data_IF_384797530533
#
_entry.id   IF_384797530533
#
_cell.length_a   1.000
_cell.length_b   1.000
_cell.length_c   1.000
_cell.angle_alpha   90.00
_cell.angle_beta   90.00
_cell.angle_gamma   90.00
#
_symmetry.space_group_name_H-M   'P 1'
#
loop_
_entity.id
_entity.type
_entity.pdbx_description
1 polymer ?
#
# COMPACT_ATOMS: atom_id res chain seq x y z
N UNK A 1 -6.18 50.93 2.90
CA UNK A 1 -7.02 51.34 1.84
C UNK A 1 -8.20 51.29 3.09
N UNK A 2 -8.50 52.99 2.92
CA UNK A 2 -9.33 53.40 3.47
C UNK A 2 -10.74 53.55 3.12
N UNK A 3 -11.99 52.88 4.20
CA UNK A 3 -13.35 53.75 3.84
C UNK A 3 -14.05 53.69 5.46
N UNK A 4 -14.24 54.91 5.77
CA UNK A 4 -14.39 56.13 6.27
C UNK A 4 -16.48 55.61 5.64
N UNK A 5 -16.99 56.96 6.08
CA UNK A 5 -18.67 56.85 6.08
C UNK A 5 -19.13 56.28 6.79
N UNK A 6 -20.23 56.73 7.20
CA UNK A 6 -20.78 57.92 7.58
C UNK A 6 -21.56 57.83 9.06
N UNK A 7 -21.87 58.55 9.90
CA UNK A 7 -22.77 59.42 11.00
C UNK A 7 -23.74 59.95 10.30
N UNK A 8 -24.74 59.26 11.15
CA UNK A 8 -26.08 59.79 10.97
C UNK A 8 -26.52 60.25 12.64
N UNK A 9 -26.57 60.93 13.21
CA UNK A 9 -27.02 61.26 14.96
C UNK A 9 -28.83 61.71 14.24
N UNK A 10 -29.52 60.63 14.13
CA UNK A 10 -30.94 61.19 14.97
C UNK A 10 -31.15 61.29 16.26
N UNK A 11 -31.84 62.59 16.24
CA UNK A 11 -32.21 63.50 16.90
C UNK A 11 -33.59 62.80 18.03
N UNK A 12 -33.59 62.77 19.09
CA UNK A 12 -34.43 62.34 20.22
C UNK A 12 -35.77 62.81 19.90
N UNK A 13 -36.81 62.70 19.54
CA UNK A 13 -38.09 63.52 20.44
C UNK A 13 -38.93 62.79 21.50
N UNK A 14 -38.83 63.69 22.76
CA UNK A 14 -39.51 63.31 23.62
C UNK A 14 -41.00 63.02 23.43
N UNK A 15 -41.17 61.54 23.88
CA UNK A 15 -42.49 61.10 24.20
C UNK A 15 -42.94 61.18 25.48
N UNK A 16 -44.28 61.99 25.19
CA UNK A 16 -45.17 62.05 26.51
C UNK A 16 -45.60 60.84 26.48
N UNK A 17 -45.61 60.44 27.64
CA UNK A 17 -45.95 58.63 28.54
C UNK A 17 -47.21 59.61 28.74
N UNK A 18 -48.29 57.83 27.31
CA UNK A 18 -49.27 57.42 27.98
C UNK A 18 -49.43 56.86 29.43
N UNK A 19 -50.72 56.75 30.34
CA UNK A 19 -50.45 56.19 31.47
C UNK A 19 -50.64 54.17 30.92
N UNK A 20 -49.71 53.23 31.27
CA UNK A 20 -50.19 52.26 30.67
C UNK A 20 -51.24 51.62 31.84
N UNK A 21 -52.18 51.25 30.80
CA UNK A 21 -53.01 50.07 31.69
C UNK A 21 -52.63 48.80 31.93
N UNK A 22 -52.84 48.61 33.77
CA UNK A 22 -51.86 47.42 34.05
C UNK A 22 -52.94 46.16 33.62
N UNK A 23 -53.46 46.11 32.77
CA UNK A 23 -53.87 44.90 32.66
C UNK A 23 -53.59 43.39 31.20
N UNK A 24 -52.34 43.97 30.55
CA UNK A 24 -51.93 43.14 29.80
C UNK A 24 -50.62 42.57 29.54
N UNK A 25 -50.75 42.48 31.40
CA UNK A 25 -48.98 41.83 31.27
C UNK A 25 -48.93 39.90 31.57
N UNK A 26 -50.49 39.54 31.46
CA UNK A 26 -50.38 37.84 31.30
C UNK A 26 -50.43 37.74 30.19
N UNK A 27 -50.84 38.24 28.81
CA UNK A 27 -50.69 37.59 27.42
C UNK A 27 -49.23 37.36 26.74
N UNK A 28 -48.08 38.32 27.38
CA UNK A 28 -46.84 38.03 26.64
C UNK A 28 -45.99 37.12 27.73
N UNK A 29 -46.39 36.86 28.41
CA UNK A 29 -45.88 35.42 28.91
C UNK A 29 -46.29 33.83 28.15
N UNK A 30 -47.04 33.62 27.69
CA UNK A 30 -47.75 32.34 26.92
C UNK A 30 -46.75 32.49 25.60
N UNK A 31 -47.11 33.27 24.95
CA UNK A 31 -46.37 33.57 23.52
C UNK A 31 -44.90 33.58 22.97
N UNK A 32 -44.33 33.83 24.52
CA UNK A 32 -42.35 33.48 24.39
C UNK A 32 -42.27 31.88 24.82
N UNK A 33 -43.40 31.34 25.63
CA UNK A 33 -43.22 29.88 26.05
C UNK A 33 -43.25 28.88 24.57
N UNK A 34 -44.34 29.42 23.85
CA UNK A 34 -44.60 28.41 22.76
C UNK A 34 -43.36 28.78 21.67
N UNK A 35 -42.90 29.63 21.58
CA UNK A 35 -41.81 29.83 20.75
C UNK A 35 -40.46 29.04 21.27
N UNK A 36 -40.33 29.02 22.34
CA UNK A 36 -38.68 28.20 22.69
C UNK A 36 -39.63 26.84 22.79
N UNK A 37 -40.76 26.73 22.90
CA UNK A 37 -41.25 24.74 22.81
C UNK A 37 -40.50 24.84 21.21
N UNK A 38 -41.34 25.77 20.25
CA UNK A 38 -41.08 25.08 19.00
C UNK A 38 -39.48 24.81 18.57
N UNK A 39 -38.77 25.79 18.85
CA UNK A 39 -37.28 26.02 18.59
C UNK A 39 -36.70 24.78 19.10
N UNK A 40 -36.99 23.80 20.40
CA UNK A 40 -36.59 22.67 20.73
C UNK A 40 -36.88 21.48 20.18
N UNK A 41 -37.81 21.48 19.92
CA UNK A 41 -38.72 20.38 18.48
C UNK A 41 -38.06 20.63 17.23
N UNK A 42 -37.32 21.73 17.03
CA UNK A 42 -36.82 21.86 15.33
C UNK A 42 -35.62 21.51 15.56
N UNK A 43 -34.35 21.66 16.92
CA UNK A 43 -33.45 21.63 17.15
C UNK A 43 -33.30 19.76 17.44
N UNK A 44 -34.22 19.19 18.14
CA UNK A 44 -34.51 17.52 18.29
C UNK A 44 -34.70 16.70 16.71
N UNK A 45 -35.09 17.23 16.03
CA UNK A 45 -35.65 16.92 14.53
C UNK A 45 -34.60 16.86 13.48
N UNK A 46 -33.89 17.92 13.78
CA UNK A 46 -32.32 18.38 13.10
C UNK A 46 -31.57 17.39 13.24
N UNK A 47 -30.87 17.44 15.00
CA UNK A 47 -30.25 16.39 15.18
C UNK A 47 -30.35 15.15 14.91
N UNK A 48 -31.50 14.93 14.89
CA UNK A 48 -32.23 13.62 13.92
C UNK A 48 -31.75 13.57 13.24
N UNK A 49 -32.27 14.04 12.61
CA UNK A 49 -32.16 13.69 11.01
C UNK A 49 -30.33 13.67 10.52
N UNK A 50 -29.86 14.34 12.11
CA UNK A 50 -28.25 14.53 11.02
C UNK A 50 -27.07 13.26 11.74
N UNK A 51 -28.09 12.54 12.67
CA UNK A 51 -27.74 11.56 13.22
C UNK A 51 -28.16 10.49 12.14
N UNK A 52 -29.67 10.26 11.91
CA UNK A 52 -29.82 9.16 10.31
C UNK A 52 -28.66 9.74 9.34
N UNK A 53 -28.70 10.69 8.72
CA UNK A 53 -27.57 10.61 7.75
C UNK A 53 -26.45 10.47 8.18
N UNK A 54 -25.80 10.54 9.20
CA UNK A 54 -24.42 9.89 9.18
C UNK A 54 -24.36 8.52 9.45
N UNK A 55 -25.62 7.49 10.10
CA UNK A 55 -25.43 6.41 10.58
C UNK A 55 -25.91 5.88 8.43
N UNK A 56 -26.50 6.42 7.78
CA UNK A 56 -26.78 5.95 6.67
C UNK A 56 -25.49 5.91 5.83
N UNK A 57 -24.36 7.11 5.88
CA UNK A 57 -23.16 7.43 5.47
C UNK A 57 -22.25 6.81 5.51
N UNK A 58 -22.16 6.54 7.15
CA UNK A 58 -20.83 5.73 7.63
C UNK A 58 -21.51 4.02 6.94
N UNK A 59 -22.67 3.40 7.09
CA UNK A 59 -23.02 1.96 6.58
C UNK A 59 -22.63 2.19 5.20
N UNK A 60 -22.93 3.46 3.98
CA UNK A 60 -22.66 2.96 3.13
C UNK A 60 -21.46 2.92 2.42
N UNK A 61 -20.61 3.69 3.25
CA UNK A 61 -19.08 3.65 3.20
C UNK A 61 -18.11 2.65 3.54
N UNK A 62 -18.97 1.73 4.46
CA UNK A 62 -18.37 0.12 5.09
C UNK A 62 -19.07 -0.86 3.75
N UNK A 63 -20.41 -0.53 3.49
CA UNK A 63 -20.89 -1.41 2.47
C UNK A 63 -19.65 -1.10 1.18
N UNK A 64 -18.95 -0.05 0.70
CA UNK A 64 -18.71 0.14 -0.53
C UNK A 64 -16.79 -0.56 -0.11
N UNK A 65 -16.17 0.16 1.50
CA UNK A 65 -15.35 -0.83 1.46
C UNK A 65 -15.20 -2.10 1.16
N UNK A 66 -16.27 -2.94 1.91
CA UNK A 66 -16.56 -4.52 1.61
C UNK A 66 -16.70 -4.65 0.53
N UNK A 67 -17.06 -4.18 -0.44
CA UNK A 67 -16.90 -4.63 -2.11
C UNK A 67 -15.89 -4.65 -2.36
N UNK A 68 -15.15 -3.43 -2.24
CA UNK A 68 -13.97 -3.15 -2.74
C UNK A 68 -12.80 -4.38 -1.96
N UNK A 69 -12.86 -5.08 -1.08
CA UNK A 69 -12.12 -5.48 -0.27
C UNK A 69 -12.25 -7.12 -0.78
N UNK A 70 -13.92 -7.33 -1.24
CA UNK A 70 -14.50 -8.59 -2.05
C UNK A 70 -13.96 -8.66 -3.16
N UNK A 71 -13.55 -7.39 -3.80
CA UNK A 71 -13.50 -7.53 -5.61
C UNK A 71 -11.85 -7.97 -5.56
N UNK A 72 -11.17 -6.89 -4.31
CA UNK A 72 -9.53 -7.88 -4.73
C UNK A 72 -9.25 -9.41 -4.52
N UNK A 73 -9.92 -9.69 -3.80
CA UNK A 73 -10.24 -11.09 -3.43
C UNK A 73 -10.86 -12.08 -5.01
N UNK A 74 -11.64 -11.82 -5.31
CA UNK A 74 -12.28 -11.97 -6.50
C UNK A 74 -11.32 -12.01 -7.69
N UNK A 75 -10.61 -11.66 -7.27
CA UNK A 75 -9.56 -11.60 -9.09
C UNK A 75 -9.65 -10.36 -9.98
N UNK A 76 -10.70 -9.11 -9.40
CA UNK A 76 -10.99 -7.98 -10.47
C UNK A 76 -9.44 -7.22 -10.27
N UNK A 77 -9.51 -7.13 -12.19
CA UNK A 77 -8.34 -6.10 -12.98
C UNK A 77 -8.07 -4.97 -11.98
N UNK A 78 -7.01 -4.78 -11.94
CA UNK A 78 -6.64 -3.42 -11.27
C UNK A 78 -6.71 -3.49 -10.03
N UNK A 79 -7.40 -4.39 -8.76
CA UNK A 79 -7.16 -4.64 -7.58
C UNK A 79 -5.91 -5.05 -6.62
N UNK A 80 -5.43 -4.27 -5.94
CA UNK A 80 -4.68 -4.66 -4.93
C UNK A 80 -5.07 -5.29 -3.93
N UNK A 81 -4.10 -6.43 -3.38
CA UNK A 81 -4.15 -7.18 -2.40
C UNK A 81 -3.03 -7.34 -1.50
N UNK A 82 -3.04 -7.24 -0.40
CA UNK A 82 -1.94 -8.20 0.37
C UNK A 82 -2.17 -10.16 0.14
N UNK A 83 -0.79 -10.41 -0.02
CA UNK A 83 -1.26 -12.22 -0.25
C UNK A 83 -0.86 -12.71 1.17
N UNK A 84 -0.91 -13.45 1.51
CA UNK A 84 -0.75 -14.80 2.87
C UNK A 84 0.89 -14.13 3.48
N UNK A 85 1.42 -13.95 2.26
CA UNK A 85 3.32 -13.94 2.62
C UNK A 85 3.44 -12.11 2.91
N UNK A 86 2.84 -11.21 3.24
CA UNK A 86 2.58 -10.32 3.34
C UNK A 86 3.23 -9.49 2.15
N UNK A 87 2.90 -10.08 0.92
CA UNK A 87 3.48 -9.41 -0.45
C UNK A 87 2.44 -8.24 -0.80
N UNK A 88 2.48 -7.07 -1.56
CA UNK A 88 1.43 -6.23 -2.24
C UNK A 88 1.47 -6.57 -3.92
N UNK A 89 -0.02 -7.30 -3.92
CA UNK A 89 -0.33 -7.45 -5.06
C UNK A 89 -1.26 -7.02 -5.99
N UNK A 90 -1.15 -7.01 -7.32
CA UNK A 90 -2.69 -5.93 -8.08
C UNK A 90 -2.94 -7.48 -8.59
N UNK A 91 -3.87 -7.66 -9.28
CA UNK A 91 -5.30 -8.76 -9.98
C UNK A 91 -4.63 -7.83 -11.76
N UNK A 92 -4.19 -8.74 -12.47
CA UNK A 92 -3.75 -8.63 -13.78
C UNK A 92 -5.25 -9.20 -14.42
N UNK A 93 -5.37 -9.20 -15.63
CA UNK A 93 -6.65 -10.18 -16.12
C UNK A 93 -6.35 -11.16 -17.10
N UNK A 94 -5.10 -11.79 -16.52
CA UNK A 94 -4.55 -13.30 -16.29
C UNK A 94 -3.53 -13.49 -15.24
N UNK A 95 -4.79 -13.76 -13.77
CA UNK A 95 -3.36 -14.07 -12.61
C UNK A 95 -2.90 -12.36 -12.16
N UNK A 96 -1.66 -12.16 -11.48
CA UNK A 96 -1.68 -11.30 -10.27
C UNK A 96 -0.27 -10.86 -10.36
N UNK A 97 0.22 -9.88 -10.14
CA UNK A 97 1.55 -9.43 -10.20
C UNK A 97 2.18 -8.35 -8.78
N UNK A 98 2.97 -9.06 -8.23
CA UNK A 98 3.04 -8.42 -7.02
C UNK A 98 4.34 -8.11 -6.95
N UNK A 99 4.53 -6.62 -6.19
CA UNK A 99 5.46 -5.53 -6.31
C UNK A 99 5.10 -4.79 -4.97
N UNK A 100 5.74 -4.31 -4.16
CA UNK A 100 7.47 -5.47 -3.55
C UNK A 100 6.50 -6.97 -3.08
N UNK A 101 7.21 -7.68 -3.30
CA UNK A 101 7.51 -9.17 -2.75
C UNK A 101 8.17 -9.42 -1.42
N UNK A 102 8.09 -10.08 -0.52
CA UNK A 102 8.12 -10.61 0.72
C UNK A 102 9.95 -11.42 0.61
N UNK A 103 10.54 -11.69 1.98
CA UNK A 103 11.39 -12.80 1.73
C UNK A 103 10.98 -14.10 1.80
N UNK A 104 9.75 -14.15 2.66
CA UNK A 104 8.85 -15.41 2.31
C UNK A 104 8.58 -15.78 1.04
N UNK A 105 8.08 -15.13 0.29
CA UNK A 105 7.69 -15.57 -0.88
C UNK A 105 8.49 -15.41 -1.75
N UNK A 106 9.80 -15.00 -2.02
CA UNK A 106 10.63 -15.24 -2.91
C UNK A 106 11.45 -16.85 -2.25
N UNK A 107 11.95 -17.14 -1.16
CA UNK A 107 12.28 -18.48 -0.40
C UNK A 107 11.26 -19.53 -0.89
N UNK A 108 9.68 -19.15 -1.17
CA UNK A 108 8.72 -20.20 -1.54
C UNK A 108 8.94 -20.21 -2.84
N UNK A 109 9.02 -18.82 -3.98
CA UNK A 109 9.17 -19.76 -5.46
C UNK A 109 10.38 -19.55 -5.95
N UNK A 110 11.46 -18.92 -5.18
CA UNK A 110 12.63 -19.89 -6.02
C UNK A 110 13.23 -21.04 -5.28
N UNK A 111 12.45 -21.09 -3.95
CA UNK A 111 13.03 -22.83 -3.54
C UNK A 111 14.36 -22.17 -2.69
N UNK A 112 14.46 -21.51 -1.93
CA UNK A 112 15.82 -21.30 -1.15
C UNK A 112 15.25 -20.77 0.12
N UNK A 113 16.26 -20.65 0.94
CA UNK A 113 15.69 -20.33 2.41
C UNK A 113 16.84 -18.75 3.05
N UNK A 114 16.49 -17.74 2.09
CA UNK A 114 17.05 -17.03 1.96
C UNK A 114 17.04 -16.40 3.91
N UNK A 115 18.03 -15.83 4.67
CA UNK A 115 18.05 -15.72 6.02
C UNK A 115 16.74 -14.09 6.55
N UNK A 116 15.79 -13.96 7.13
CA UNK A 116 15.40 -12.93 7.45
C UNK A 116 15.64 -11.50 7.35
N UNK A 117 17.36 -11.75 7.81
CA UNK A 117 18.37 -10.01 7.64
C UNK A 117 18.60 -9.77 6.36
N UNK A 118 18.03 -10.48 5.84
CA UNK A 118 18.61 -9.86 4.03
C UNK A 118 17.71 -8.37 3.69
N UNK A 119 18.30 -7.51 3.13
CA UNK A 119 17.94 -6.14 2.29
C UNK A 119 17.06 -6.70 1.20
N UNK A 120 16.17 -6.38 0.82
CA UNK A 120 15.33 -6.84 -0.75
C UNK A 120 15.80 -5.10 -0.87
N UNK A 121 16.22 -5.19 -2.32
CA UNK A 121 16.70 -4.09 -2.90
C UNK A 121 15.55 -4.03 -3.63
N UNK A 122 15.33 -4.50 -4.54
CA UNK A 122 13.88 -4.84 -5.32
C UNK A 122 13.27 -5.88 -5.40
N UNK A 123 11.77 -6.27 -5.82
CA UNK A 123 11.90 -7.61 -5.65
C UNK A 123 10.43 -7.66 -6.72
N UNK A 124 10.26 -8.33 -7.74
CA UNK A 124 8.83 -8.63 -8.17
C UNK A 124 8.16 -10.02 -8.43
N UNK A 125 6.76 -10.43 -8.36
CA UNK A 125 6.64 -11.64 -8.46
C UNK A 125 5.41 -11.61 -9.74
N UNK A 126 5.66 -12.08 -11.08
CA UNK A 126 4.31 -11.98 -11.82
C UNK A 126 3.77 -13.78 -11.76
N UNK A 127 2.59 -13.82 -12.06
CA UNK A 127 1.58 -15.08 -11.87
C UNK A 127 0.72 -14.80 -12.71
N UNK A 128 0.80 -15.35 -13.80
CA UNK A 128 0.06 -15.30 -15.43
C UNK A 128 -0.63 -17.20 -15.70
N UNK A 129 0.08 -17.45 -16.97
CA UNK A 129 0.24 -18.85 -17.64
C UNK A 129 1.51 -19.33 -17.33
N UNK A 130 2.39 -18.35 -17.22
CA UNK A 130 3.80 -18.43 -16.72
C UNK A 130 4.44 -17.68 -15.47
N UNK A 131 4.79 -18.06 -14.47
CA UNK A 131 5.47 -17.37 -13.31
C UNK A 131 6.62 -16.90 -13.63
N UNK A 132 6.71 -15.57 -13.20
CA UNK A 132 8.37 -15.26 -12.43
C UNK A 132 8.69 -14.23 -11.84
N UNK A 133 9.75 -15.04 -10.66
CA UNK A 133 10.38 -14.44 -9.49
C UNK A 133 11.38 -13.63 -9.66
N UNK A 134 11.76 -12.09 -9.22
CA UNK A 134 12.43 -11.41 -9.65
C UNK A 134 13.00 -10.93 -8.16
N UNK A 135 14.06 -10.54 -7.84
CA UNK A 135 14.60 -9.82 -6.54
C UNK A 135 16.23 -9.83 -6.55
N UNK A 136 16.75 -8.63 -6.20
CA UNK A 136 17.52 -7.81 -6.08
C UNK A 136 17.65 -8.15 -4.54
N UNK A 137 19.14 -8.26 -3.92
CA UNK A 137 18.94 -8.14 -2.27
C UNK A 137 20.54 -8.32 -2.03
N UNK A 138 20.31 -7.70 -0.33
CA UNK A 138 21.78 -7.56 0.14
C UNK A 138 22.11 -8.37 0.99
N UNK A 139 22.80 -9.10 0.97
CA UNK A 139 22.93 -10.50 2.35
C UNK A 139 24.38 -9.74 3.09
N UNK A 140 24.12 -9.70 4.57
CA UNK A 140 24.83 -9.09 5.28
C UNK A 140 26.22 -10.03 5.55
N UNK A 141 27.34 -9.53 5.80
CA UNK A 141 29.03 -10.12 5.35
C UNK A 141 28.55 -11.64 6.01
N UNK A 142 28.02 -11.59 7.47
CA UNK A 142 27.84 -12.32 8.55
C UNK A 142 27.19 -13.39 7.75
N UNK A 143 26.04 -13.65 6.90
CA UNK A 143 25.13 -14.45 5.82
C UNK A 143 26.25 -15.23 4.48
N UNK A 144 26.58 -14.34 4.21
CA UNK A 144 27.33 -14.30 2.71
C UNK A 144 27.95 -16.08 3.00
N UNK A 145 28.91 -16.80 3.91
CA UNK A 145 29.34 -18.01 3.30
C UNK A 145 28.04 -18.86 3.49
N UNK A 146 27.19 -19.09 4.57
CA UNK A 146 25.82 -19.68 4.17
C UNK A 146 24.93 -19.65 3.55
N UNK A 147 25.32 -18.42 2.81
CA UNK A 147 23.97 -17.91 1.51
C UNK A 147 24.86 -18.42 0.15
N UNK A 148 26.35 -18.36 -0.12
CA UNK A 148 26.83 -19.04 -0.98
C UNK A 148 26.37 -20.36 -1.02
N UNK A 149 26.99 -21.75 0.01
CA UNK A 149 26.38 -22.83 0.27
C UNK A 149 24.92 -22.96 -0.33
N UNK A 150 24.54 -22.35 0.45
CA UNK A 150 23.15 -21.94 -0.13
C UNK A 150 22.34 -22.33 -1.80
N UNK A 151 23.22 -21.00 -2.03
CA UNK A 151 23.07 -21.22 -3.59
C UNK A 151 23.37 -21.67 -4.34
N UNK A 152 25.07 -22.29 -3.86
CA UNK A 152 25.10 -24.03 -4.66
C UNK A 152 24.71 -25.29 -4.69
N UNK A 153 24.01 -25.51 -3.75
CA UNK A 153 23.61 -26.55 -3.44
C UNK A 153 21.97 -26.43 -4.23
N UNK A 154 21.34 -25.46 -4.40
CA UNK A 154 20.62 -25.17 -5.36
C UNK A 154 20.24 -25.00 -6.67
N UNK A 155 21.22 -23.98 -7.06
CA UNK A 155 21.24 -23.45 -8.44
C UNK A 155 22.64 -24.31 -8.90
N UNK A 156 23.70 -24.97 -8.66
CA UNK A 156 25.23 -24.93 -9.28
C UNK A 156 26.10 -24.17 -8.55
N UNK A 157 27.40 -24.98 -8.71
CA UNK A 157 28.66 -23.81 -9.00
C UNK A 157 28.75 -22.58 -9.86
N UNK A 158 29.12 -21.39 -9.41
CA UNK A 158 29.02 -20.25 -9.92
C UNK A 158 30.25 -20.25 -10.75
N UNK A 159 29.44 -19.56 -12.25
CA UNK A 159 30.84 -19.12 -13.37
C UNK A 159 31.13 -17.94 -13.19
N UNK A 160 32.48 -18.21 -12.71
CA UNK A 160 33.03 -16.57 -12.59
C UNK A 160 32.89 -15.65 -14.29
N UNK A 161 32.41 -14.08 -13.46
CA UNK A 161 32.58 -13.46 -14.80
C UNK A 161 33.39 -12.14 -14.54
N UNK A 162 33.50 -12.08 -15.88
CA UNK A 162 34.10 -10.25 -16.07
C UNK A 162 33.41 -9.65 -15.65
N UNK A 163 34.24 -8.46 -14.35
CA UNK A 163 33.11 -7.69 -14.23
C UNK A 163 32.67 -6.45 -15.29
N UNK A 164 33.62 -6.36 -16.33
CA UNK A 164 33.27 -5.63 -16.97
C UNK A 164 32.38 -6.02 -18.43
N UNK A 165 32.09 -7.22 -18.14
CA UNK A 165 30.69 -7.97 -19.01
C UNK A 165 29.45 -7.66 -17.78
N UNK A 166 29.38 -7.86 -16.54
CA UNK A 166 28.91 -8.86 -16.15
C UNK A 166 27.35 -7.38 -15.42
N UNK A 167 27.75 -6.28 -15.44
CA UNK A 167 27.14 -5.10 -14.92
C UNK A 167 26.31 -4.07 -15.52
N UNK A 168 25.33 -4.87 -16.37
CA UNK A 168 24.05 -4.14 -16.76
C UNK A 168 22.70 -3.85 -15.77
N UNK A 169 22.76 -5.04 -14.66
CA UNK A 169 21.49 -4.92 -13.82
C UNK A 169 21.85 -4.89 -12.48
N UNK A 170 23.70 -5.11 -11.62
CA UNK A 170 23.88 -4.79 -10.60
C UNK A 170 24.29 -3.43 -10.61
N UNK A 171 23.88 -2.77 -9.57
CA UNK A 171 24.11 -1.36 -9.12
C UNK A 171 25.56 -1.13 -9.62
N UNK A 172 26.23 0.20 -9.65
CA UNK A 172 27.68 0.06 -9.43
C UNK A 172 28.77 0.34 -8.51
N UNK A 173 29.35 -0.80 -8.05
CA UNK A 173 29.95 -1.02 -7.25
C UNK A 173 31.48 -1.16 -6.82
N UNK A 174 32.13 -1.39 -5.98
CA UNK A 174 33.29 -1.80 -5.89
C UNK A 174 33.52 -3.54 -5.42
N UNK A 175 33.07 -4.39 -6.69
CA UNK A 175 33.06 -5.50 -6.65
C UNK A 175 34.59 -6.16 -6.54
N UNK A 176 34.37 -7.35 -5.19
CA UNK A 176 35.56 -8.02 -5.79
C UNK A 176 35.62 -9.46 -6.17
N UNK A 177 34.65 -9.90 -6.34
CA UNK A 177 33.84 -11.44 -7.01
C UNK A 177 32.64 -10.85 -7.48
N UNK A 178 32.61 -11.28 -8.89
CA UNK A 178 31.09 -11.45 -9.88
C UNK A 178 31.15 -13.02 -10.54
N UNK A 179 30.10 -13.50 -10.07
CA UNK A 179 29.87 -14.74 -10.68
C UNK A 179 28.27 -14.61 -10.88
N UNK A 180 27.87 -15.54 -11.99
CA UNK A 180 26.24 -16.49 -12.82
C UNK A 180 26.28 -17.52 -12.79
N UNK A 181 25.39 -18.23 -12.39
CA UNK A 181 24.59 -19.38 -12.53
C UNK A 181 23.76 -19.07 -13.18
N UNK A 182 22.90 -20.22 -14.30
CA UNK A 182 22.38 -20.09 -15.32
C UNK A 182 21.63 -21.61 -15.16
N UNK A 183 20.72 -22.12 -15.71
CA UNK A 183 20.18 -23.37 -15.72
C UNK A 183 20.00 -23.47 -17.58
N UNK A 184 20.70 -24.44 -17.86
CA UNK A 184 21.42 -24.38 -19.05
C UNK A 184 20.55 -25.63 -20.05
N UNK A 185 19.39 -24.78 -20.64
CA UNK A 185 18.62 -25.50 -22.07
C UNK A 185 17.60 -25.96 -21.79
N UNK A 186 16.82 -26.29 -22.44
CA UNK A 186 14.91 -26.75 -22.22
C UNK A 186 14.79 -27.98 -21.72
N UNK A 187 15.77 -28.94 -21.75
CA UNK A 187 15.63 -30.17 -21.42
C UNK A 187 17.12 -30.61 -20.48
N UNK A 188 17.01 -31.29 -19.43
CA UNK A 188 18.00 -32.26 -18.15
C UNK A 188 18.85 -33.12 -18.86
N UNK A 189 19.30 -33.47 -18.43
CA UNK A 189 20.52 -34.84 -18.21
C UNK A 189 20.09 -36.03 -19.02
N UNK A 190 19.04 -35.81 -18.69
CA UNK A 190 17.75 -37.65 -19.01
C UNK A 190 16.90 -36.59 -20.17
N UNK A 191 16.70 -35.56 -21.09
CA UNK A 191 15.87 -35.62 -22.04
C UNK A 191 14.39 -35.02 -21.64
N UNK A 192 14.27 -34.68 -20.32
CA UNK A 192 13.04 -34.55 -20.14
C UNK A 192 12.94 -33.01 -19.83
N UNK A 193 11.74 -32.50 -20.16
CA UNK A 193 11.46 -30.90 -20.56
C UNK A 193 11.49 -30.31 -19.13
N UNK A 194 12.95 -29.23 -18.82
CA UNK A 194 12.69 -28.36 -17.83
C UNK A 194 11.49 -27.70 -17.84
N UNK A 195 10.94 -27.86 -16.77
CA UNK A 195 9.69 -26.99 -16.31
C UNK A 195 10.24 -25.31 -15.57
N UNK A 196 11.41 -25.18 -14.78
CA UNK A 196 11.38 -23.53 -14.34
C UNK A 196 12.75 -23.40 -14.58
N UNK A 197 13.30 -22.35 -15.16
CA UNK A 197 14.68 -21.79 -15.78
C UNK A 197 14.89 -20.64 -14.38
N UNK A 198 16.46 -20.67 -14.37
CA UNK A 198 17.16 -19.66 -13.43
C UNK A 198 17.74 -18.88 -13.68
N UNK A 199 18.32 -17.98 -13.20
CA UNK A 199 19.79 -16.99 -13.66
C UNK A 199 19.54 -16.37 -11.92
N UNK A 200 21.30 -16.39 -11.53
CA UNK A 200 21.65 -15.91 -10.62
C UNK A 200 22.81 -15.29 -10.48
N UNK A 201 23.14 -14.41 -10.28
CA UNK A 201 24.44 -13.39 -10.50
C UNK A 201 24.50 -13.04 -8.49
N UNK A 202 25.54 -13.36 -8.27
CA UNK A 202 26.23 -12.76 -6.97
C UNK A 202 27.74 -11.85 -7.14
N UNK A 203 27.49 -11.05 -6.32
CA UNK A 203 28.51 -10.21 -6.14
C UNK A 203 29.14 -10.07 -5.24
N UNK A 204 30.55 -10.12 -4.33
CA UNK A 204 30.75 -9.63 -3.08
C UNK A 204 31.26 -8.24 -3.04
N UNK A 205 31.42 -7.10 -2.27
CA UNK A 205 31.13 -5.92 -1.73
C UNK A 205 32.42 -5.58 -1.54
N UNK A 206 32.99 -4.72 -1.49
CA UNK A 206 34.53 -4.60 -0.57
C UNK A 206 34.07 -4.59 0.76
N UNK A 207 32.84 -4.06 1.34
CA UNK A 207 32.61 -4.52 2.65
C UNK A 207 32.13 -5.77 3.47
N UNK A 208 32.24 -6.43 2.20
CA UNK A 208 32.36 -8.24 2.96
C UNK A 208 30.69 -8.27 2.44
N UNK A 209 29.62 -7.35 2.51
CA UNK A 209 28.42 -8.08 1.89
C UNK A 209 28.09 -8.45 0.59
N UNK A 210 27.08 -9.28 0.55
CA UNK A 210 27.55 -9.84 -1.39
C UNK A 210 25.72 -9.18 -1.98
N UNK A 211 25.83 -9.06 -3.05
CA UNK A 211 24.67 -8.44 -3.59
C UNK A 211 23.98 -9.83 -4.54
N UNK A 212 22.96 -10.40 -4.68
CA UNK A 212 22.04 -11.45 -5.37
C UNK A 212 21.23 -10.62 -5.67
N UNK A 213 21.49 -10.89 -7.00
CA UNK A 213 20.29 -10.64 -8.20
C UNK A 213 19.71 -12.49 -8.27
N UNK A 214 18.60 -12.48 -7.83
CA UNK A 214 17.76 -14.00 -8.65
C UNK A 214 16.34 -13.73 -9.58
N UNK A 215 16.54 -14.41 -10.35
CA UNK A 215 15.25 -14.22 -11.31
C UNK A 215 15.02 -15.92 -11.47
N UNK A 216 13.78 -16.73 -11.31
CA UNK A 216 13.39 -18.07 -11.70
C UNK A 216 12.01 -17.69 -12.43
N UNK A 217 11.48 -18.52 -13.31
CA UNK A 217 10.93 -18.69 -13.80
C UNK A 217 10.61 -19.55 -15.02
N UNK A 218 8.81 -19.22 -15.54
CA UNK A 218 8.60 -20.99 -16.07
C UNK A 218 8.19 -20.58 -17.37
N UNK A 219 8.19 -21.21 -18.77
CA UNK A 219 7.87 -21.12 -19.78
C UNK A 219 7.02 -22.51 -20.68
#
# INVERSE_FOLDING_TARGET
MSAMSDGRADLRSPRTGTPQSPDTGWQHVTEQGHLAARKLEQRQRRRRNLITLAVIAALAVAAVLGALHLASRLGVPGFSYTNEYGSRCTNGFIGHDCDPITVAELNLHAETDFPEDVELLESSFENGQDWRVRALLRVPAAEVEQTTAMLDERFGECEELDPDTALQDIPAGDYTEICRDRSSGMFDDEGERVESFHEVVRAVVADGSMIVDVEVFTV
#
